data_IF_131563694902
#
_entry.id   IF_131563694902
#
_cell.length_a   1.000
_cell.length_b   1.000
_cell.length_c   1.000
_cell.angle_alpha   90.00
_cell.angle_beta   90.00
_cell.angle_gamma   90.00
#
_symmetry.space_group_name_H-M   'P 1'
#
loop_
_entity.id
_entity.type
_entity.pdbx_description
1 polymer ?
#
# COMPACT_ATOMS: atom_id res chain seq x y z
N UNK A 1 6.11 -8.42 -9.74
CA UNK A 1 4.48 -8.84 -9.95
C UNK A 1 4.40 -8.67 -8.93
N UNK A 2 2.57 -7.85 -9.26
CA UNK A 2 1.78 -7.13 -8.41
C UNK A 2 0.82 -8.11 -8.12
N UNK A 3 0.27 -7.92 -7.08
CA UNK A 3 -0.60 -8.84 -6.63
C UNK A 3 -1.66 -7.78 -5.40
N UNK A 4 -3.08 -8.29 -5.71
CA UNK A 4 -4.20 -7.60 -5.21
C UNK A 4 -4.52 -8.36 -3.90
N UNK A 5 -4.90 -7.88 -2.83
CA UNK A 5 -6.11 -8.50 -1.34
C UNK A 5 -7.10 -7.72 -1.30
N UNK A 6 -7.93 -8.89 -1.28
CA UNK A 6 -9.30 -8.05 -0.76
C UNK A 6 -9.78 -9.04 -0.04
N UNK A 7 -10.26 -7.71 0.86
CA UNK A 7 -11.52 -8.54 2.31
C UNK A 7 -12.88 -8.28 1.98
N UNK A 8 -13.69 -9.14 1.34
CA UNK A 8 -15.01 -8.46 1.06
C UNK A 8 -15.91 -9.74 1.81
N UNK A 9 -16.97 -9.14 1.93
CA UNK A 9 -18.81 -9.54 2.49
C UNK A 9 -19.32 -10.19 0.77
N UNK A 10 -19.57 -11.17 0.54
CA UNK A 10 -20.33 -11.52 -0.49
C UNK A 10 -21.48 -11.78 -0.35
N UNK A 11 -22.75 -12.24 -1.26
CA UNK A 11 -23.62 -12.69 -1.07
C UNK A 11 -24.16 -13.93 -1.76
N UNK A 12 -22.88 -14.37 -2.51
CA UNK A 12 -22.71 -15.78 -3.26
C UNK A 12 -20.79 -16.07 -3.22
N UNK A 13 -20.81 -16.97 -2.92
CA UNK A 13 -19.45 -17.85 -3.06
C UNK A 13 -18.56 -17.18 -4.51
N UNK A 14 -17.53 -17.00 -4.71
CA UNK A 14 -16.57 -16.85 -5.63
C UNK A 14 -16.12 -18.09 -5.81
N UNK A 15 -16.13 -18.48 -7.35
CA UNK A 15 -15.64 -19.42 -8.08
C UNK A 15 -14.13 -19.07 -8.52
N UNK A 16 -13.03 -20.13 -7.58
CA UNK A 16 -11.68 -19.44 -7.48
C UNK A 16 -11.40 -20.10 -9.46
N UNK A 17 -11.32 -21.55 -9.67
CA UNK A 17 -11.40 -21.05 -11.22
C UNK A 17 -12.01 -20.34 -12.38
N UNK A 18 -13.55 -20.14 -12.24
CA UNK A 18 -14.04 -18.46 -13.19
C UNK A 18 -13.09 -17.30 -12.72
N UNK A 19 -12.66 -17.05 -11.51
CA UNK A 19 -11.78 -15.64 -11.54
C UNK A 19 -10.27 -16.22 -11.91
N UNK A 20 -10.23 -17.48 -11.85
CA UNK A 20 -8.94 -17.74 -12.14
C UNK A 20 -8.94 -17.14 -13.83
N UNK A 21 -9.61 -17.90 -14.45
CA UNK A 21 -9.90 -17.75 -15.92
C UNK A 21 -10.07 -15.99 -16.35
N UNK A 22 -10.49 -15.39 -16.11
CA UNK A 22 -10.82 -13.85 -15.41
C UNK A 22 -9.85 -13.14 -15.68
N UNK A 23 -9.15 -13.35 -14.22
CA UNK A 23 -7.97 -13.13 -14.26
C UNK A 23 -6.58 -13.11 -15.17
N UNK A 24 -6.34 -14.67 -15.88
CA UNK A 24 -5.16 -14.53 -16.94
C UNK A 24 -5.85 -14.07 -18.14
N UNK A 25 -7.25 -13.90 -18.71
CA UNK A 25 -8.00 -12.93 -19.65
C UNK A 25 -7.64 -11.96 -19.44
N UNK A 26 -7.42 -10.91 -18.32
CA UNK A 26 -7.26 -9.53 -18.20
C UNK A 26 -5.39 -9.20 -17.89
N UNK A 27 -4.57 -9.77 -17.28
CA UNK A 27 -3.38 -10.14 -17.58
C UNK A 27 -2.39 -10.39 -18.72
N UNK A 28 -3.19 -11.75 -19.02
CA UNK A 28 -2.39 -11.97 -20.20
C UNK A 28 -1.50 -13.18 -19.78
N UNK A 29 -0.64 -13.56 -18.61
CA UNK A 29 0.25 -14.11 -18.27
C UNK A 29 0.39 -14.47 -16.22
N UNK A 30 -0.57 -14.16 -15.74
CA UNK A 30 -0.80 -14.48 -14.08
C UNK A 30 -2.50 -15.26 -14.39
N UNK A 31 -2.45 -16.44 -13.43
CA UNK A 31 -3.82 -17.08 -13.02
C UNK A 31 -3.99 -17.29 -11.91
N UNK A 32 -2.53 -16.91 -10.70
CA UNK A 32 -3.11 -17.82 -9.71
C UNK A 32 -3.52 -16.71 -9.03
N UNK A 33 -5.31 -17.44 -8.45
CA UNK A 33 -5.65 -16.33 -7.76
C UNK A 33 -5.88 -17.28 -6.27
N UNK A 34 -6.66 -17.36 -5.04
CA UNK A 34 -6.66 -17.80 -3.80
C UNK A 34 -7.96 -17.11 -3.60
N UNK A 35 -8.89 -17.80 -3.23
CA UNK A 35 -10.04 -17.23 -2.31
C UNK A 35 -10.29 -18.47 -1.08
N UNK A 36 -10.73 -17.26 -0.21
CA UNK A 36 -10.83 -18.81 1.12
C UNK A 36 -12.03 -17.97 2.14
N UNK A 37 -12.76 -18.68 2.45
CA UNK A 37 -14.05 -18.29 3.32
C UNK A 37 -13.21 -18.23 4.65
N UNK A 38 -13.82 -16.99 5.32
CA UNK A 38 -13.17 -16.61 6.73
C UNK A 38 -13.80 -16.76 7.74
N UNK A 39 -13.65 -17.66 8.51
CA UNK A 39 -14.15 -18.49 9.37
C UNK A 39 -13.72 -18.12 10.87
N UNK A 40 -14.62 -17.89 11.90
CA UNK A 40 -14.68 -17.11 12.70
C UNK A 40 -14.47 -15.88 13.41
N UNK A 41 -13.51 -15.31 13.59
CA UNK A 41 -12.95 -13.68 13.74
C UNK A 41 -12.62 -12.86 12.73
N UNK A 42 -13.25 -12.08 12.53
CA UNK A 42 -12.75 -11.39 11.26
C UNK A 42 -11.33 -10.52 11.03
N UNK A 43 -10.97 -10.50 12.26
CA UNK A 43 -9.75 -9.39 12.46
C UNK A 43 -8.78 -10.16 11.86
N UNK A 44 -8.47 -11.79 12.34
CA UNK A 44 -7.05 -12.54 11.73
C UNK A 44 -7.32 -12.06 10.31
N UNK A 45 -8.41 -12.39 9.22
CA UNK A 45 -8.14 -12.17 7.85
C UNK A 45 -7.79 -10.93 7.27
N UNK A 46 -8.61 -10.02 8.44
CA UNK A 46 -8.17 -8.18 8.29
C UNK A 46 -6.66 -7.73 8.24
N UNK A 47 -5.67 -8.69 9.20
CA UNK A 47 -4.86 -8.55 9.19
C UNK A 47 -3.95 -8.85 8.13
N UNK A 48 -4.17 -10.09 7.93
CA UNK A 48 -3.74 -10.61 6.87
C UNK A 48 -3.75 -9.96 5.08
N UNK A 49 -4.64 -9.11 5.10
CA UNK A 49 -4.68 -8.48 3.82
C UNK A 49 -4.01 -7.27 4.22
N UNK A 50 -4.41 -6.42 5.86
CA UNK A 50 -3.45 -5.33 5.72
C UNK A 50 -1.85 -5.42 5.54
N UNK A 51 -1.09 -6.85 5.77
CA UNK A 51 -0.02 -6.70 6.13
C UNK A 51 0.47 -6.37 4.79
N UNK A 52 0.03 -6.80 3.64
CA UNK A 52 0.47 -6.66 1.79
C UNK A 52 0.66 -4.98 1.90
N UNK A 53 -0.16 -4.41 2.48
CA UNK A 53 0.15 -2.62 2.14
C UNK A 53 1.20 -2.45 2.48
N UNK A 54 2.26 -3.16 3.46
CA UNK A 54 3.24 -2.55 4.17
C UNK A 54 4.08 -3.65 3.43
N UNK A 55 4.17 -4.61 2.46
CA UNK A 55 5.21 -5.49 2.03
C UNK A 55 6.62 -4.54 0.91
N UNK A 56 6.15 -3.09 0.69
CA UNK A 56 6.88 -2.40 0.07
C UNK A 56 7.99 -2.00 0.58
N UNK A 57 8.21 -2.07 2.13
CA UNK A 57 8.89 -1.98 3.06
C UNK A 57 10.24 -2.86 2.70
N UNK A 58 10.01 -3.70 2.63
CA UNK A 58 10.86 -4.72 2.40
C UNK A 58 11.69 -4.84 0.73
N UNK A 59 11.42 -3.51 0.05
CA UNK A 59 12.02 -3.55 -1.30
C UNK A 59 13.37 -2.35 -1.42
N UNK A 60 14.31 -2.47 -1.62
CA UNK A 60 15.48 -2.22 -1.84
C UNK A 60 15.27 -1.05 -2.77
N UNK A 61 16.19 0.50 -2.24
CA UNK A 61 15.57 1.76 -2.94
C UNK A 61 15.67 1.96 -4.30
N UNK A 62 16.10 0.99 -5.31
CA UNK A 62 16.00 1.44 -7.05
C UNK A 62 14.43 0.91 -7.28
N UNK A 63 14.44 -0.54 -6.28
CA UNK A 63 12.80 -0.67 -6.50
C UNK A 63 11.76 0.09 -5.92
N UNK A 64 11.89 0.49 -5.05
CA UNK A 64 10.92 1.41 -4.15
C UNK A 64 10.91 2.94 -4.78
N UNK A 65 12.23 3.30 -5.99
CA UNK A 65 11.75 4.50 -6.36
C UNK A 65 10.87 3.71 -8.10
N UNK A 66 11.39 3.18 -8.37
CA UNK A 66 10.88 2.28 -9.53
C UNK A 66 9.41 2.13 -9.47
N UNK A 67 8.74 1.71 -8.47
CA UNK A 67 7.07 1.68 -8.04
C UNK A 67 6.97 2.68 -7.52
N UNK A 68 7.69 3.63 -6.57
CA UNK A 68 6.89 4.40 -6.46
C UNK A 68 6.39 5.48 -7.52
N UNK A 69 7.09 5.82 -8.53
CA UNK A 69 6.79 6.44 -9.63
C UNK A 69 5.64 5.45 -10.63
N UNK A 70 5.47 4.07 -10.59
CA UNK A 70 4.73 3.40 -11.55
C UNK A 70 3.33 3.73 -10.37
N UNK A 71 3.19 4.43 -9.20
CA UNK A 71 2.17 4.48 -8.09
C UNK A 71 2.24 5.34 -7.80
N UNK A 72 2.37 6.53 -7.92
CA UNK A 72 2.18 7.95 -7.76
C UNK A 72 1.34 8.64 -8.00
N UNK A 73 0.14 9.60 -7.14
CA UNK A 73 -0.88 9.67 -7.64
C UNK A 73 -1.97 8.90 -8.01
N UNK A 74 -1.74 7.24 -7.47
CA UNK A 74 -2.88 6.84 -7.41
C UNK A 74 -2.88 5.95 -5.88
N UNK A 75 -4.40 5.37 -5.72
CA UNK A 75 -4.62 5.15 -4.64
C UNK A 75 -4.45 3.72 -4.24
N UNK A 76 -3.55 3.37 -3.32
CA UNK A 76 -2.63 1.86 -3.39
C UNK A 76 -4.07 1.15 -2.11
N UNK A 77 -4.88 2.11 -1.39
CA UNK A 77 -5.43 1.02 -0.34
C UNK A 77 -7.19 1.69 -0.38
N UNK A 78 -7.58 1.27 -0.77
CA UNK A 78 -9.58 2.07 -0.32
C UNK A 78 -10.34 0.75 0.61
N UNK A 79 -10.45 0.97 1.78
CA UNK A 79 -10.95 0.61 2.58
C UNK A 79 -12.25 1.42 2.71
N UNK A 80 -13.01 0.38 3.00
CA UNK A 80 -14.68 0.22 2.76
C UNK A 80 -15.26 0.43 4.25
N UNK A 81 -16.57 0.93 4.54
CA UNK A 81 -16.98 0.38 5.51
C UNK A 81 -16.50 1.10 6.86
N UNK A 82 -16.60 0.30 7.85
CA UNK A 82 -16.31 1.31 9.17
C UNK A 82 -14.78 1.32 9.38
N UNK A 83 -13.67 1.08 8.00
CA UNK A 83 -12.38 1.50 7.72
C UNK A 83 -12.15 2.46 7.00
N UNK A 84 -13.37 3.39 6.73
CA UNK A 84 -13.11 4.21 6.24
C UNK A 84 -13.46 5.24 7.06
N UNK A 85 -12.22 6.38 6.98
CA UNK A 85 -11.64 7.46 7.95
C UNK A 85 -11.24 7.23 9.19
N UNK A 86 -11.45 5.88 9.70
CA UNK A 86 -10.00 5.68 11.04
C UNK A 86 -9.00 6.78 10.67
N UNK A 87 -9.15 7.28 11.93
CA UNK A 87 -8.03 8.15 11.89
C UNK A 87 -6.96 7.13 13.16
N UNK A 88 -6.08 7.35 11.76
CA UNK A 88 -4.97 6.28 12.44
C UNK A 88 -4.09 7.29 13.32
N UNK A 89 -4.26 7.49 14.85
CA UNK A 89 -3.44 7.92 15.98
C UNK A 89 -2.93 9.14 15.82
N UNK A 90 -1.68 9.95 15.92
CA UNK A 90 -1.19 10.87 15.95
C UNK A 90 -0.17 10.92 14.73
N UNK A 91 -0.40 11.02 13.54
CA UNK A 91 0.07 11.44 11.99
C UNK A 91 1.11 12.40 12.41
N UNK A 92 1.56 12.78 13.34
CA UNK A 92 1.86 14.68 13.45
C UNK A 92 3.42 14.03 14.35
N UNK A 93 3.38 12.71 14.83
CA UNK A 93 4.89 12.39 14.94
C UNK A 93 5.94 11.39 13.99
N UNK A 94 5.39 11.77 12.33
CA UNK A 94 6.73 11.36 12.03
C UNK A 94 8.12 12.35 11.83
N UNK A 95 9.24 11.98 12.07
CA UNK A 95 10.05 12.46 12.49
C UNK A 95 11.00 12.26 10.99
N UNK A 96 11.50 13.60 10.38
CA UNK A 96 12.19 13.73 9.21
C UNK A 96 14.22 13.11 10.20
N UNK A 97 14.43 12.85 10.96
CA UNK A 97 15.29 12.55 11.45
C UNK A 97 15.78 10.77 11.06
N UNK A 98 16.45 10.84 11.11
CA UNK A 98 17.13 9.07 11.04
C UNK A 98 16.97 9.28 9.17
N UNK A 99 16.16 9.46 8.39
CA UNK A 99 16.05 9.53 7.49
C UNK A 99 16.77 9.21 6.60
N UNK A 100 17.50 8.15 5.78
CA UNK A 100 18.51 7.96 5.28
C UNK A 100 18.35 7.51 3.55
N UNK A 101 19.19 7.60 2.71
CA UNK A 101 18.73 6.74 0.66
C UNK A 101 18.83 7.55 0.29
N UNK A 102 19.09 7.31 -1.32
CA UNK A 102 19.79 8.12 -2.07
C UNK A 102 18.41 8.89 -3.00
N UNK A 103 17.05 8.68 -2.88
CA UNK A 103 16.05 9.33 -3.16
C UNK A 103 15.07 10.03 -2.41
N UNK A 104 14.62 11.04 -2.93
CA UNK A 104 13.85 11.73 -1.88
C UNK A 104 12.51 12.92 -2.54
N UNK A 105 11.45 13.02 -3.05
CA UNK A 105 11.19 14.09 -3.26
C UNK A 105 10.04 14.89 -3.06
N UNK A 106 9.42 14.48 -2.15
CA UNK A 106 7.81 15.36 -1.40
C UNK A 106 8.37 14.70 -0.25
N UNK A 107 8.40 16.15 1.51
CA UNK A 107 7.66 15.86 2.42
C UNK A 107 6.28 16.45 2.72
N UNK A 108 5.38 15.67 3.00
CA UNK A 108 4.19 16.05 3.22
C UNK A 108 3.56 16.43 4.59
N UNK A 109 3.39 17.65 5.22
CA UNK A 109 3.23 17.39 7.08
C UNK A 109 2.00 17.67 7.06
N UNK A 110 1.24 17.28 7.60
CA UNK A 110 -0.26 17.42 8.05
C UNK A 110 -0.26 18.50 9.22
N UNK A 111 -0.70 19.79 8.78
CA UNK A 111 -1.07 20.81 9.76
C UNK A 111 -3.02 21.10 10.36
N UNK A 112 -2.37 19.84 11.53
CA UNK A 112 -3.39 19.67 12.47
C UNK A 112 -4.83 21.20 12.91
N UNK A 113 -4.24 22.11 13.16
CA UNK A 113 -4.95 23.06 13.28
C UNK A 113 -6.00 23.54 12.09
N UNK A 114 -4.41 23.47 11.06
CA UNK A 114 -4.87 24.58 9.93
C UNK A 114 -6.03 23.42 8.94
N UNK A 115 -5.88 22.32 9.39
CA UNK A 115 -6.56 21.17 8.53
C UNK A 115 -6.17 21.09 7.11
N UNK A 116 -4.75 21.70 7.07
CA UNK A 116 -4.04 21.25 5.68
C UNK A 116 -2.79 20.40 5.57
N UNK A 117 -2.22 19.80 4.22
CA UNK A 117 -0.71 19.99 4.21
C UNK A 117 -0.21 20.98 4.40
N UNK A 118 1.25 21.01 4.49
CA UNK A 118 2.33 21.45 4.28
C UNK A 118 3.15 20.84 3.15
N UNK A 119 3.95 20.88 2.12
CA UNK A 119 4.63 20.16 1.31
C UNK A 119 6.08 20.94 1.73
N UNK A 120 6.91 20.64 1.80
CA UNK A 120 8.25 20.86 1.33
C UNK A 120 8.96 19.88 0.32
N UNK A 121 9.49 19.97 -0.78
CA UNK A 121 10.82 18.97 -1.27
C UNK A 121 11.82 18.57 -0.16
N UNK A 122 11.82 17.10 -0.34
CA UNK A 122 13.35 16.59 0.53
C UNK A 122 14.44 17.44 0.35
N UNK A 123 15.18 17.16 1.49
CA UNK A 123 16.81 17.55 1.38
C UNK A 123 17.14 17.10 0.11
N UNK A 124 18.69 17.43 -0.59
CA UNK A 124 18.84 16.77 -1.37
C UNK A 124 19.37 16.02 -0.99
N UNK A 125 19.60 14.42 -1.94
CA UNK A 125 19.66 13.04 -1.19
C UNK A 125 21.33 13.17 -1.04
N UNK A 126 21.46 12.48 0.70
CA UNK A 126 22.96 12.04 0.53
C UNK A 126 23.51 11.48 -0.28
N UNK A 127 24.21 11.71 -1.20
CA UNK A 127 25.14 10.67 -2.40
C UNK A 127 26.16 10.03 -1.21
N UNK A 128 25.43 8.40 -1.43
CA UNK A 128 26.80 7.66 -0.97
C UNK A 128 27.83 7.81 -2.14
N UNK A 129 29.11 7.66 -1.44
CA UNK A 129 30.01 7.52 -2.45
C UNK A 129 29.76 6.37 -3.20
N UNK A 130 29.99 6.60 -4.63
CA UNK A 130 30.03 5.53 -5.61
C UNK A 130 30.97 4.48 -5.19
N UNK A 131 30.52 3.13 -4.28
CA UNK A 131 31.42 2.35 -4.46
C UNK A 131 31.52 1.44 -5.29
#
# INVERSE_FOLDING_TARGET
HVHGHFFALLSGYIDKFQLSEEWHRFTGDSSITDVRKCYGEPRAALHEVCKYACKFSDLDDPKLWEFHQGVNGGRMFDPAGNLRGVLTGELDQDSLEGLSGPYRDWVATWLWLEKKYHLQAGPPPTMLPYV
#
